data_IF_804551746913
#
_entry.id   IF_804551746913
#
_cell.length_a   1.000
_cell.length_b   1.000
_cell.length_c   1.000
_cell.angle_alpha   90.00
_cell.angle_beta   90.00
_cell.angle_gamma   90.00
#
_symmetry.space_group_name_H-M   'P 1'
#
loop_
_entity.id
_entity.type
_entity.pdbx_description
1 polymer ?
#
# COMPACT_ATOMS: atom_id res chain seq x y z
N UNK A 1 1.12 -15.93 -5.63
CA UNK A 1 0.59 -17.24 -4.94
C UNK A 1 1.12 -17.34 -3.52
N UNK A 2 2.00 -15.94 -3.07
CA UNK A 2 2.76 -15.60 -1.44
C UNK A 2 1.59 -15.82 -0.49
N UNK A 3 0.59 -15.96 -0.57
CA UNK A 3 -0.22 -16.09 0.71
C UNK A 3 -0.49 -17.43 0.76
N UNK A 4 -0.40 -18.65 -0.24
CA UNK A 4 -0.35 -20.17 -0.11
C UNK A 4 0.63 -20.46 0.35
N UNK A 5 1.48 -20.31 -0.07
CA UNK A 5 2.97 -20.54 0.64
C UNK A 5 3.07 -19.86 1.86
N UNK A 6 2.25 -19.28 2.64
CA UNK A 6 2.28 -18.89 4.22
C UNK A 6 0.87 -19.54 4.55
N UNK A 7 0.48 -20.37 4.25
CA UNK A 7 -0.90 -21.22 4.62
C UNK A 7 -2.19 -20.09 4.78
N UNK A 8 -1.84 -19.25 4.02
CA UNK A 8 -3.22 -18.44 4.22
C UNK A 8 -4.25 -18.53 3.08
N UNK A 9 -5.73 -18.32 3.25
CA UNK A 9 -6.51 -18.12 1.89
C UNK A 9 -6.85 -17.06 1.73
N UNK A 10 -6.88 -17.34 0.01
CA UNK A 10 -6.83 -16.27 -0.97
C UNK A 10 -8.32 -16.01 -1.52
N UNK A 11 -8.71 -14.75 -1.12
CA UNK A 11 -10.35 -14.50 -1.72
C UNK A 11 -9.46 -13.40 -2.79
N UNK A 12 -10.00 -13.48 -4.26
CA UNK A 12 -10.09 -12.68 -5.59
C UNK A 12 -11.39 -11.74 -5.43
N UNK A 13 -11.95 -10.96 -5.15
CA UNK A 13 -13.19 -10.11 -5.19
C UNK A 13 -12.53 -8.85 -6.30
N UNK A 14 -13.54 -8.61 -7.33
CA UNK A 14 -13.31 -7.56 -7.99
C UNK A 14 -14.31 -6.66 -8.02
N UNK A 15 -13.52 -5.20 -7.82
CA UNK A 15 -14.31 -4.21 -7.33
C UNK A 15 -14.78 -3.03 -8.90
N UNK A 16 -14.44 -4.12 -9.68
CA UNK A 16 -14.27 -2.95 -11.08
C UNK A 16 -16.04 -2.77 -11.15
N UNK A 17 -17.56 -3.38 -11.01
CA UNK A 17 -18.81 -3.10 -11.26
C UNK A 17 -19.08 -1.83 -10.62
N UNK A 18 -18.70 -2.25 -9.25
CA UNK A 18 -19.13 -1.62 -7.80
C UNK A 18 -18.47 0.15 -8.41
N UNK A 19 -17.03 -0.14 -8.99
CA UNK A 19 -16.42 1.82 -8.71
C UNK A 19 -17.25 2.12 -10.29
N UNK A 20 -17.37 0.98 -11.28
CA UNK A 20 -17.90 1.89 -12.55
C UNK A 20 -19.58 2.31 -12.42
N UNK A 21 -19.97 1.79 -11.20
CA UNK A 21 -21.35 1.99 -10.96
C UNK A 21 -21.33 3.68 -10.28
N UNK A 22 -20.55 3.56 -9.09
CA UNK A 22 -20.11 4.99 -8.45
C UNK A 22 -19.80 5.78 -9.17
N UNK A 23 -18.75 5.80 -9.74
CA UNK A 23 -18.37 6.66 -10.92
C UNK A 23 -19.87 7.36 -11.82
N UNK A 24 -20.48 6.34 -12.40
CA UNK A 24 -21.86 6.82 -13.33
C UNK A 24 -22.46 7.46 -12.48
N UNK A 25 -23.30 7.19 -11.02
CA UNK A 25 -23.43 7.84 -10.14
C UNK A 25 -23.23 9.21 -9.73
N UNK A 26 -21.83 9.40 -9.90
CA UNK A 26 -21.25 10.58 -9.63
C UNK A 26 -21.33 11.64 -11.03
N UNK A 27 -21.77 11.09 -11.90
CA UNK A 27 -21.50 11.49 -13.15
C UNK A 27 -19.78 11.69 -13.53
N UNK A 28 -18.81 10.45 -13.07
CA UNK A 28 -17.41 10.89 -13.22
C UNK A 28 -17.96 9.98 -14.62
N UNK A 29 -16.98 10.48 -16.03
CA UNK A 29 -16.74 9.30 -17.02
C UNK A 29 -16.15 8.06 -16.51
N UNK A 30 -16.57 7.24 -17.38
CA UNK A 30 -15.47 5.68 -17.52
C UNK A 30 -13.92 5.86 -17.65
N UNK A 31 -13.61 7.08 -18.71
CA UNK A 31 -12.65 7.40 -19.07
C UNK A 31 -11.48 8.26 -18.16
N UNK A 32 -12.22 8.32 -17.18
CA UNK A 32 -11.05 9.33 -16.08
C UNK A 32 -10.23 8.62 -14.93
N UNK A 33 -9.38 9.10 -15.46
CA UNK A 33 -7.89 8.84 -14.68
C UNK A 33 -7.38 9.87 -13.28
N UNK A 34 -8.56 10.37 -12.94
CA UNK A 34 -8.10 11.34 -12.42
C UNK A 34 -8.09 10.74 -10.91
N UNK A 35 -7.33 11.74 -9.69
CA UNK A 35 -7.10 11.00 -8.73
C UNK A 35 -8.85 10.91 -7.70
N UNK A 36 -9.62 11.38 -8.41
CA UNK A 36 -11.36 10.62 -8.22
C UNK A 36 -11.42 9.07 -8.18
N UNK A 37 -10.79 8.79 -9.32
CA UNK A 37 -11.13 7.27 -10.03
C UNK A 37 -9.67 6.61 -9.26
N UNK A 38 -8.72 6.75 -8.86
CA UNK A 38 -7.57 6.11 -8.06
C UNK A 38 -8.47 6.29 -6.78
N UNK A 39 -9.18 7.44 -6.29
CA UNK A 39 -9.89 7.81 -4.84
C UNK A 39 -11.25 6.45 -5.15
N UNK A 40 -11.92 6.28 -5.68
CA UNK A 40 -12.78 5.43 -5.74
C UNK A 40 -12.30 4.30 -5.40
N UNK A 41 -11.97 3.53 -6.05
CA UNK A 41 -11.35 2.05 -6.33
C UNK A 41 -10.51 2.12 -4.65
N UNK A 42 -9.65 2.73 -4.15
CA UNK A 42 -9.31 2.63 -2.71
C UNK A 42 -10.33 2.80 -1.77
N UNK A 43 -11.33 3.52 -1.71
CA UNK A 43 -12.44 3.22 -0.93
C UNK A 43 -13.54 1.77 -0.85
N UNK A 44 -13.66 1.59 -2.23
CA UNK A 44 -14.38 0.41 -2.61
C UNK A 44 -13.58 -0.83 -2.26
N UNK A 45 -11.94 -0.99 -2.06
CA UNK A 45 -11.09 -2.23 -1.29
C UNK A 45 -11.46 -1.78 -0.15
N UNK A 46 -11.49 -0.86 0.62
CA UNK A 46 -11.06 -0.81 2.01
C UNK A 46 -12.94 -1.33 2.73
N UNK A 47 -13.93 -0.98 1.98
CA UNK A 47 -15.18 -1.23 1.82
C UNK A 47 -15.16 -2.73 2.22
N UNK A 48 -14.92 -3.33 1.25
CA UNK A 48 -14.91 -4.72 0.95
C UNK A 48 -14.25 -5.37 1.81
N UNK A 49 -13.14 -4.66 2.65
CA UNK A 49 -11.95 -5.83 3.19
C UNK A 49 -12.71 -5.41 4.86
N UNK A 50 -13.54 -4.70 4.86
CA UNK A 50 -14.18 -4.65 6.53
C UNK A 50 -15.44 -5.19 6.64
N UNK A 51 -15.93 -5.93 5.42
CA UNK A 51 -17.29 -6.36 5.44
C UNK A 51 -16.72 -7.84 5.04
N UNK A 52 -16.07 -8.06 4.96
CA UNK A 52 -15.74 -9.69 5.02
C UNK A 52 -14.63 -9.98 6.37
N UNK A 53 -14.20 -8.73 7.02
CA UNK A 53 -13.81 -8.51 8.19
C UNK A 53 -15.50 -8.89 8.96
N UNK A 54 -15.95 -8.50 9.17
CA UNK A 54 -17.02 -8.53 9.59
C UNK A 54 -17.72 -9.68 9.60
N UNK A 55 -17.60 -10.30 8.30
CA UNK A 55 -18.50 -11.99 7.55
C UNK A 55 -17.64 -12.78 8.44
N UNK A 56 -16.26 -12.78 8.66
CA UNK A 56 -15.50 -14.30 9.19
C UNK A 56 -15.18 -13.53 10.67
N UNK A 57 -16.04 -13.18 11.17
CA UNK A 57 -15.24 -12.06 12.64
C UNK A 57 -14.18 -12.21 12.73
N UNK A 58 -13.57 -11.66 11.89
CA UNK A 58 -11.77 -11.43 12.07
C UNK A 58 -11.88 -9.45 12.05
N UNK A 59 -10.52 -9.29 12.12
CA UNK A 59 -10.20 -7.86 11.83
C UNK A 59 -9.20 -7.59 10.80
N UNK A 60 -8.91 -6.36 10.27
CA UNK A 60 -8.45 -5.76 8.76
C UNK A 60 -6.80 -5.58 9.33
N UNK A 61 -5.99 -6.34 8.94
CA UNK A 61 -4.88 -5.83 9.09
C UNK A 61 -4.11 -5.03 7.80
N UNK A 62 -3.80 -3.83 8.33
CA UNK A 62 -3.01 -2.47 7.47
C UNK A 62 -1.94 -2.81 7.06
N UNK A 63 -1.48 -2.62 5.41
CA UNK A 63 -0.10 -2.73 5.14
C UNK A 63 0.63 -1.21 5.07
N UNK A 64 -0.29 -0.08 5.48
CA UNK A 64 0.39 1.32 4.87
C UNK A 64 1.97 1.08 6.22
N UNK A 65 2.42 2.09 6.06
CA UNK A 65 3.86 2.22 6.96
C UNK A 65 4.29 3.37 6.79
N UNK A 66 5.12 4.03 7.82
CA UNK A 66 5.54 5.33 8.15
C UNK A 66 5.92 6.40 7.44
N UNK A 67 6.21 6.35 6.33
CA UNK A 67 6.52 7.09 5.59
C UNK A 67 5.35 7.72 4.65
N UNK A 68 4.64 6.69 4.28
CA UNK A 68 2.87 7.34 3.47
C UNK A 68 2.24 7.83 4.64
N UNK A 69 2.22 7.41 5.49
CA UNK A 69 1.79 8.34 6.62
C UNK A 69 2.66 9.28 6.76
N UNK A 70 3.44 9.66 7.06
CA UNK A 70 4.38 10.85 7.03
C UNK A 70 3.73 12.09 5.89
N UNK A 71 3.91 11.51 4.30
CA UNK A 71 4.05 11.84 3.52
C UNK A 71 2.32 12.44 3.22
N UNK A 72 1.48 11.69 4.01
CA UNK A 72 -0.02 11.85 3.76
C UNK A 72 0.08 11.11 2.19
N UNK A 73 0.49 9.84 1.58
CA UNK A 73 0.77 9.11 0.39
C UNK A 73 -0.44 8.29 0.95
N UNK A 74 -1.80 8.65 0.82
CA UNK A 74 -2.64 7.55 0.93
C UNK A 74 -4.02 8.21 0.41
N UNK A 75 -5.37 7.27 0.23
CA UNK A 75 -6.61 8.16 0.14
C UNK A 75 -7.18 7.75 1.22
N UNK A 76 -7.94 8.90 1.99
CA UNK A 76 -8.27 9.33 2.61
C UNK A 76 -9.61 8.61 3.24
N UNK A 77 -9.87 7.64 3.85
CA UNK A 77 -11.03 6.94 4.58
C UNK A 77 -11.05 5.89 3.16
N UNK A 78 -9.69 5.27 2.96
CA UNK A 78 -9.14 4.33 1.75
C UNK A 78 -8.05 3.48 2.66
N UNK A 79 -7.02 3.06 1.62
CA UNK A 79 -6.13 2.52 1.62
C UNK A 79 -5.22 2.00 3.14
N UNK A 80 -5.16 3.44 3.93
CA UNK A 80 -4.78 3.72 5.49
C UNK A 80 -5.49 2.98 5.94
N UNK A 81 -6.90 3.12 5.68
CA UNK A 81 -7.87 2.36 6.68
C UNK A 81 -7.69 0.92 7.00
N UNK A 82 -7.45 0.85 8.67
CA UNK A 82 -7.45 -0.42 9.50
C UNK A 82 -7.73 -0.56 10.55
N UNK A 83 -8.30 -1.78 11.32
CA UNK A 83 -8.49 -1.88 12.57
C UNK A 83 -6.75 -2.07 13.14
N UNK A 84 -5.93 -2.72 12.71
CA UNK A 84 -4.64 -2.60 13.21
C UNK A 84 -3.57 -2.43 12.49
N UNK A 85 -2.84 -1.56 12.51
CA UNK A 85 -1.49 -1.24 11.35
C UNK A 85 -0.40 -1.66 12.02
N UNK A 86 0.09 -3.15 11.43
CA UNK A 86 1.28 -3.41 11.84
C UNK A 86 3.06 -2.58 11.37
N UNK A 87 2.63 -1.70 10.72
CA UNK A 87 3.81 -1.16 10.03
C UNK A 87 4.09 0.53 9.84
N UNK A 88 3.24 0.84 11.12
CA UNK A 88 2.87 2.28 11.17
C UNK A 88 4.23 3.29 12.08
N UNK A 89 5.01 2.34 12.65
CA UNK A 89 6.49 2.69 12.94
C UNK A 89 7.65 2.70 11.81
N UNK A 90 7.67 1.75 11.01
CA UNK A 90 8.36 1.18 10.05
C UNK A 90 8.75 1.70 8.61
N UNK A 91 9.41 2.73 8.29
CA UNK A 91 9.54 3.52 7.31
C UNK A 91 9.69 2.61 5.77
N UNK A 92 9.59 2.75 5.08
CA UNK A 92 9.02 2.15 3.73
C UNK A 92 10.38 1.18 3.03
N UNK A 93 11.55 2.05 3.26
CA UNK A 93 12.91 1.61 3.19
C UNK A 93 13.23 0.08 3.90
N UNK A 94 12.88 0.21 5.41
CA UNK A 94 12.97 -0.55 5.99
C UNK A 94 12.06 -1.59 5.68
N UNK A 95 11.06 -1.81 5.03
CA UNK A 95 9.90 -3.02 5.01
C UNK A 95 10.69 -3.35 3.76
N UNK A 96 11.48 -2.95 2.88
CA UNK A 96 11.93 -3.86 2.13
C UNK A 96 13.48 -4.34 2.38
N UNK A 97 13.95 -3.52 3.15
CA UNK A 97 14.90 -4.45 3.85
C UNK A 97 14.58 -5.71 4.58
N UNK A 98 13.38 -5.67 5.87
CA UNK A 98 12.85 -6.89 6.34
C UNK A 98 12.69 -7.89 5.44
N UNK A 99 12.15 -7.56 3.73
CA UNK A 99 11.46 -8.84 2.71
C UNK A 99 12.76 -9.48 2.51
N UNK A 100 13.57 -8.81 2.19
CA UNK A 100 14.87 -8.65 1.54
C UNK A 100 15.54 -10.00 2.54
N UNK A 101 15.37 -9.81 3.64
CA UNK A 101 16.17 -11.02 4.92
C UNK A 101 15.16 -11.64 4.89
N UNK A 102 14.15 -11.92 4.98
CA UNK A 102 12.96 -12.83 4.82
C UNK A 102 13.22 -14.09 3.26
N UNK A 103 13.71 -13.06 2.33
CA UNK A 103 13.85 -14.10 0.76
C UNK A 103 15.27 -15.16 1.24
N UNK A 104 16.21 -13.86 2.12
CA UNK A 104 17.60 -14.69 1.96
C UNK A 104 17.53 -15.86 3.02
N UNK A 105 16.53 -15.86 3.59
CA UNK A 105 16.47 -16.93 5.09
C UNK A 105 15.18 -18.20 4.51
N UNK A 106 15.06 -17.87 3.12
CA UNK A 106 13.74 -18.90 2.74
C UNK A 106 14.38 -19.42 1.56
N UNK A 107 13.70 -20.26 1.53
CA UNK A 107 14.27 -21.31 0.07
C UNK A 107 12.99 -21.86 -1.08
N UNK A 108 13.15 -21.82 -2.27
CA UNK A 108 11.90 -22.64 -3.22
C UNK A 108 11.26 -21.21 -3.41
N UNK A 109 9.66 -21.78 -3.56
CA UNK A 109 9.22 -20.40 -4.36
C UNK A 109 8.97 -19.68 -3.67
N UNK A 110 8.76 -19.53 -2.39
CA UNK A 110 8.68 -18.50 -1.46
C UNK A 110 9.90 -17.50 -1.84
N UNK A 111 11.23 -17.79 -2.02
CA UNK A 111 12.30 -16.76 -2.11
C UNK A 111 12.01 -16.35 -3.55
N UNK A 112 11.94 -17.36 -4.71
CA UNK A 112 10.96 -16.74 -5.93
C UNK A 112 10.47 -15.27 -5.92
N UNK A 113 9.48 -15.64 -5.75
CA UNK A 113 8.21 -14.89 -5.25
C UNK A 113 8.51 -13.68 -4.22
N UNK A 114 9.32 -13.25 -3.58
CA UNK A 114 10.06 -12.65 -2.75
C UNK A 114 11.40 -11.71 -3.30
N UNK A 115 11.37 -12.52 -4.02
CA UNK A 115 12.38 -11.64 -5.44
C UNK A 115 12.08 -11.00 -5.65
N UNK A 116 10.87 -11.55 -6.86
CA UNK A 116 9.60 -10.85 -8.04
C UNK A 116 9.28 -9.38 -7.34
N UNK A 117 9.00 -9.66 -6.06
CA UNK A 117 8.41 -8.73 -5.29
C UNK A 117 9.41 -7.17 -5.22
N UNK A 118 10.42 -7.47 -4.79
CA UNK A 118 11.50 -6.78 -4.30
C UNK A 118 12.37 -6.24 -5.94
N UNK A 119 11.69 -6.78 -6.67
CA UNK A 119 12.35 -6.02 -8.25
C UNK A 119 10.94 -5.26 -8.64
N UNK A 120 10.17 -5.39 -8.70
CA UNK A 120 8.82 -4.82 -8.44
C UNK A 120 9.20 -3.18 -8.30
N UNK A 121 9.04 -2.17 -9.57
CA UNK A 121 8.72 -0.72 -8.77
C UNK A 121 7.95 -0.45 -7.79
N UNK A 122 8.00 0.40 -6.60
CA UNK A 122 6.95 1.07 -6.13
C UNK A 122 6.18 2.01 -6.91
N UNK A 123 4.95 1.52 -7.19
CA UNK A 123 3.99 2.09 -7.71
C UNK A 123 2.76 2.61 -7.63
N UNK A 124 2.03 3.25 -7.69
CA UNK A 124 0.24 3.17 -7.77
C UNK A 124 0.20 2.15 -8.53
N UNK A 125 -0.94 1.15 -7.68
CA UNK A 125 -1.93 0.27 -7.72
C UNK A 125 -2.92 0.33 -9.09
N UNK A 126 -3.23 1.64 -8.90
CA UNK A 126 -4.91 1.92 -9.55
C UNK A 126 -4.57 2.34 -10.18
N UNK A 127 -3.95 2.81 -11.35
CA UNK A 127 -3.76 3.15 -12.61
C UNK A 127 -3.72 1.74 -13.27
N UNK A 128 -4.35 1.57 -14.43
CA UNK A 128 -4.66 0.73 -15.61
C UNK A 128 -2.84 0.84 -16.12
N UNK A 129 -1.67 0.05 -16.51
CA UNK A 129 -1.08 -0.37 -17.45
C UNK A 129 -1.11 0.35 -18.75
N UNK A 130 -0.20 1.12 -19.52
CA UNK A 130 -0.41 1.36 -20.72
C UNK A 130 -1.01 0.50 -21.60
N UNK A 131 -0.99 0.74 -23.17
CA UNK A 131 -1.31 -0.62 -24.04
C UNK A 131 0.02 -1.28 -23.94
N UNK A 132 1.27 -1.12 -23.74
CA UNK A 132 2.31 -1.83 -23.86
C UNK A 132 2.62 -2.41 -22.54
N UNK A 133 1.50 -2.64 -21.53
CA UNK A 133 2.08 -2.99 -20.28
C UNK A 133 2.90 -2.16 -19.28
N UNK A 134 3.41 -1.19 -19.74
CA UNK A 134 4.12 -0.07 -18.59
C UNK A 134 3.16 0.66 -17.61
N UNK A 135 4.16 0.37 -16.37
CA UNK A 135 3.49 1.41 -15.12
C UNK A 135 3.91 2.94 -15.63
N UNK A 136 2.41 3.44 -15.68
CA UNK A 136 2.37 5.08 -15.99
C UNK A 136 2.96 5.91 -15.26
N UNK A 137 2.87 5.74 -13.69
CA UNK A 137 3.36 6.69 -12.98
C UNK A 137 4.54 5.64 -11.82
N UNK A 138 5.44 6.09 -11.60
CA UNK A 138 6.33 5.55 -10.38
C UNK A 138 5.92 6.38 -9.25
N UNK A 139 5.48 6.22 -7.90
CA UNK A 139 5.34 7.00 -6.79
C UNK A 139 6.67 7.75 -6.25
N UNK A 140 7.66 7.85 -6.80
CA UNK A 140 9.12 8.62 -6.72
C UNK A 140 9.18 9.65 -7.63
N UNK A 141 8.56 9.60 -8.81
CA UNK A 141 8.60 10.53 -10.02
C UNK A 141 7.69 11.63 -8.81
N UNK A 142 6.87 11.24 -8.35
CA UNK A 142 5.94 12.53 -7.37
C UNK A 142 6.29 13.30 -6.40
N UNK A 143 6.79 12.36 -5.05
CA UNK A 143 7.14 12.95 -4.10
C UNK A 143 9.01 12.86 -3.71
N UNK A 144 9.57 12.03 -4.95
CA UNK A 144 10.89 12.08 -4.47
C UNK A 144 10.95 10.80 -4.19
N UNK A 145 12.59 10.13 -4.11
CA UNK A 145 13.29 9.20 -2.89
C UNK A 145 12.84 8.57 -1.95
N UNK A 146 12.10 7.43 -1.55
CA UNK A 146 11.77 7.54 0.00
C UNK A 146 12.86 7.10 0.33
N UNK A 147 14.13 6.77 -0.05
CA UNK A 147 15.54 6.85 0.42
C UNK A 147 15.76 8.42 1.54
N UNK A 148 15.47 9.08 0.53
CA UNK A 148 15.41 10.61 1.42
C UNK A 148 14.36 10.65 2.19
N UNK A 149 13.26 10.61 2.17
CA UNK A 149 12.40 10.56 2.95
C UNK A 149 12.54 9.85 4.28
N UNK A 150 12.94 8.38 4.42
CA UNK A 150 12.89 7.80 5.39
C UNK A 150 13.98 8.14 6.16
N UNK A 151 15.40 9.00 5.76
CA UNK A 151 16.58 9.75 5.98
C UNK A 151 16.20 10.66 7.44
N UNK A 152 15.40 11.40 6.55
CA UNK A 152 14.81 12.35 7.12
C UNK A 152 13.62 12.56 8.52
N UNK A 153 12.78 11.24 8.20
CA UNK A 153 12.17 10.76 9.28
C UNK A 153 12.84 10.18 10.60
N UNK A 154 13.79 9.45 10.57
CA UNK A 154 14.99 8.98 11.32
C UNK A 154 14.88 10.20 12.61
N UNK A 155 15.60 11.48 11.86
CA UNK A 155 16.60 11.85 13.10
C UNK A 155 14.92 13.07 13.72
N UNK A 156 13.72 13.59 12.75
CA UNK A 156 12.55 14.12 13.45
C UNK A 156 11.85 13.02 14.47
N UNK A 157 11.59 11.58 13.85
CA UNK A 157 11.24 10.65 15.35
C UNK A 157 11.84 10.66 16.44
N UNK A 158 13.22 10.22 16.00
CA UNK A 158 14.39 10.07 17.46
C UNK A 158 14.95 11.04 18.34
N UNK A 159 14.97 12.14 17.50
CA UNK A 159 16.24 13.43 18.12
C UNK A 159 15.45 14.31 18.36
N UNK A 160 14.08 15.00 18.02
CA UNK A 160 13.54 16.24 18.09
C UNK A 160 13.11 16.17 19.09
N UNK A 161 12.45 14.78 19.81
CA UNK A 161 11.73 14.53 21.11
C UNK A 161 12.73 14.52 22.23
N UNK A 162 14.16 14.58 21.98
CA UNK A 162 15.03 14.53 23.55
C UNK A 162 15.63 16.15 23.31
N UNK A 163 15.33 17.48 22.40
CA UNK A 163 15.50 18.57 22.30
C UNK A 163 14.69 18.95 23.04
N UNK A 164 13.41 18.95 23.45
CA UNK A 164 12.53 19.23 24.82
C UNK A 164 12.65 19.32 26.22
N UNK A 165 13.99 18.49 26.14
CA UNK A 165 14.00 17.78 27.25
C UNK A 165 15.30 18.79 28.27
N UNK A 166 15.79 19.31 27.47
CA UNK A 166 16.76 20.69 28.06
C UNK A 166 17.03 21.49 28.67
N UNK A 167 15.63 21.91 28.98
CA UNK A 167 15.10 23.26 29.78
C UNK A 167 15.53 22.72 31.19
#
# INVERSE_FOLDING_TARGET
>A
DLVKEYGGTLKEISIKDAALLHMKDIGLPETDRSITYENIQARERTQILMDVANMENGLVIGTGDLSELALGWCTYNGDHMSMYAVNTSIPKTLVRYLVAWVKDTTDGKKKEVLQDILDTPISPELLPPDEAGNILQKTESSIGPYVLHDFYLYPVSYTHLRAHETD
#
